data_IF_290345877141
#
_entry.id   IF_290345877141
#
_cell.length_a   1.000
_cell.length_b   1.000
_cell.length_c   1.000
_cell.angle_alpha   90.00
_cell.angle_beta   90.00
_cell.angle_gamma   90.00
#
_symmetry.space_group_name_H-M   'P 1'
#
loop_
_entity.id
_entity.type
_entity.pdbx_description
1 polymer ?
#
# COMPACT_ATOMS: atom_id res chain seq x y z
N UNK A 1 8.97 -11.62 9.36
CA UNK A 1 7.27 -12.02 8.25
C UNK A 1 6.72 -10.92 8.66
N UNK A 2 6.28 -10.49 7.42
CA UNK A 2 5.86 -9.19 6.99
C UNK A 2 4.56 -10.02 6.31
N UNK A 3 3.02 -9.73 6.49
CA UNK A 3 1.90 -9.58 6.20
C UNK A 3 1.02 -8.16 6.13
N UNK A 4 0.75 -8.00 4.85
CA UNK A 4 0.52 -6.90 4.06
C UNK A 4 -1.40 -7.16 3.99
N UNK A 5 -2.28 -6.81 4.40
CA UNK A 5 -3.52 -6.43 4.09
C UNK A 5 -4.30 -5.53 4.39
N UNK A 6 -4.08 -3.93 3.56
CA UNK A 6 -4.97 -2.47 4.10
C UNK A 6 -5.22 -2.19 2.97
N UNK A 7 -5.94 -1.42 3.03
CA UNK A 7 -6.69 -0.87 1.37
C UNK A 7 -5.54 1.05 1.43
N UNK A 8 -4.75 1.15 2.54
CA UNK A 8 -3.60 2.14 2.43
C UNK A 8 -3.81 2.99 3.57
N UNK A 9 -3.25 4.17 4.49
CA UNK A 9 -3.27 4.65 5.51
C UNK A 9 -4.46 5.81 5.25
N UNK A 10 -5.13 6.13 6.31
CA UNK A 10 -6.56 6.51 6.84
C UNK A 10 -5.66 8.24 6.12
N UNK A 11 -6.61 8.70 5.83
CA UNK A 11 -6.37 10.27 5.54
C UNK A 11 -6.66 11.53 6.19
N UNK A 12 -7.05 10.66 7.17
CA UNK A 12 -8.12 11.61 8.12
C UNK A 12 -6.51 13.10 8.56
N UNK A 13 -7.24 13.77 9.00
CA UNK A 13 -6.80 15.47 9.84
C UNK A 13 -6.01 14.80 10.90
N UNK A 14 -6.50 13.65 11.51
CA UNK A 14 -5.91 13.43 13.07
C UNK A 14 -4.88 12.31 12.65
N UNK A 15 -5.16 11.88 11.66
CA UNK A 15 -3.85 10.67 11.89
C UNK A 15 -2.38 11.76 11.41
N UNK A 16 -2.93 12.75 10.42
CA UNK A 16 -1.34 13.72 10.11
C UNK A 16 -0.88 14.09 11.54
N UNK A 17 -2.40 14.65 12.45
CA UNK A 17 -1.96 15.39 13.79
C UNK A 17 -0.57 14.25 14.63
N UNK A 18 -1.20 13.24 13.97
CA UNK A 18 -0.39 12.23 14.96
C UNK A 18 0.87 11.47 14.84
N UNK A 19 1.27 12.28 13.50
CA UNK A 19 2.25 12.00 12.85
C UNK A 19 2.22 10.44 11.70
N UNK A 20 1.49 10.44 11.20
CA UNK A 20 1.18 9.67 10.15
C UNK A 20 2.52 9.03 8.89
N UNK A 21 2.47 10.39 8.34
CA UNK A 21 3.66 10.12 7.17
C UNK A 21 4.33 10.12 7.75
N UNK A 22 5.51 10.60 9.06
CA UNK A 22 6.53 10.87 9.32
C UNK A 22 6.65 9.11 9.73
N UNK A 23 6.06 8.57 10.66
CA UNK A 23 5.57 7.52 11.20
C UNK A 23 6.10 6.07 9.82
N UNK A 24 5.50 6.68 8.32
CA UNK A 24 5.26 5.56 6.91
C UNK A 24 7.16 5.76 6.95
N UNK A 25 7.07 6.95 6.36
CA UNK A 25 8.60 7.33 6.14
C UNK A 25 9.57 6.86 6.72
N UNK A 26 9.18 6.89 8.30
CA UNK A 26 10.44 6.51 9.15
C UNK A 26 10.90 5.16 8.94
N UNK A 27 9.61 4.30 8.83
CA UNK A 27 9.23 2.88 8.96
C UNK A 27 10.16 2.50 7.64
N UNK A 28 9.69 3.06 6.01
CA UNK A 28 10.88 2.54 5.43
C UNK A 28 12.28 2.84 5.48
N UNK A 29 12.66 3.88 6.11
CA UNK A 29 13.94 3.91 6.05
C UNK A 29 14.70 2.59 7.31
N UNK A 30 14.01 2.36 8.24
CA UNK A 30 14.30 1.85 9.24
C UNK A 30 14.42 0.29 8.73
N UNK A 31 13.25 -0.77 8.16
CA UNK A 31 13.19 -1.42 7.39
C UNK A 31 14.24 -1.74 6.48
N UNK A 32 14.36 -0.69 5.45
CA UNK A 32 15.61 -0.98 4.82
C UNK A 32 16.75 -1.20 5.05
N UNK A 33 17.53 -0.84 6.46
CA UNK A 33 18.66 -0.89 6.95
C UNK A 33 18.57 -1.90 7.66
N UNK A 34 17.88 -2.69 8.04
CA UNK A 34 17.88 -3.71 8.40
C UNK A 34 18.53 -5.10 8.11
N UNK A 35 19.50 -5.84 8.93
CA UNK A 35 20.44 -6.68 8.28
C UNK A 35 19.72 -8.26 8.85
N UNK A 36 18.55 -8.07 8.60
CA UNK A 36 17.90 -9.55 8.19
C UNK A 36 17.19 -9.55 7.38
N UNK A 37 16.78 -11.18 7.05
CA UNK A 37 16.37 -11.42 5.97
C UNK A 37 14.48 -10.92 6.10
N UNK A 38 13.90 -9.98 5.42
CA UNK A 38 12.31 -10.08 5.32
C UNK A 38 11.60 -10.57 4.68
N UNK A 39 10.69 -11.33 4.21
CA UNK A 39 9.79 -11.78 3.89
C UNK A 39 8.24 -11.40 4.11
N UNK A 40 7.76 -10.19 2.70
CA UNK A 40 6.71 -9.91 2.79
C UNK A 40 5.55 -10.85 1.75
N UNK A 41 4.33 -11.19 2.63
CA UNK A 41 3.56 -11.74 1.57
C UNK A 41 2.11 -10.85 1.89
N UNK A 42 1.81 -10.21 0.70
CA UNK A 42 0.50 -9.53 0.23
C UNK A 42 -0.68 -11.16 0.31
N UNK A 43 -1.52 -10.96 1.62
CA UNK A 43 -2.31 -11.65 1.79
C UNK A 43 -4.07 -11.00 1.39
N UNK A 44 -4.51 -10.07 1.10
CA UNK A 44 -5.82 -9.56 0.43
C UNK A 44 -4.92 -8.60 -0.14
N UNK A 45 -5.31 -7.26 0.32
CA UNK A 45 -5.09 -5.55 -0.37
C UNK A 45 -3.84 -5.51 0.26
N UNK A 46 -3.37 -4.33 -1.01
CA UNK A 46 -1.93 -3.52 -0.45
C UNK A 46 -2.15 -2.51 -1.19
N UNK A 47 -2.04 -1.20 -0.09
CA UNK A 47 -2.46 -0.05 -0.97
C UNK A 47 -1.72 1.16 -0.60
N UNK A 48 -1.02 2.19 -1.34
CA UNK A 48 -0.10 3.07 -1.70
C UNK A 48 0.79 2.88 -0.06
N UNK A 49 0.94 4.20 -0.03
CA UNK A 49 2.34 4.45 1.38
C UNK A 49 1.66 3.53 2.60
N UNK A 50 0.84 3.03 2.74
CA UNK A 50 0.73 1.86 4.01
C UNK A 50 1.22 0.94 3.83
N UNK A 51 0.83 0.49 2.82
CA UNK A 51 1.09 -0.89 2.37
C UNK A 51 2.55 -1.09 1.82
N UNK A 52 3.14 0.23 1.35
CA UNK A 52 4.92 0.48 1.58
C UNK A 52 5.31 0.02 2.83
N UNK A 53 4.59 0.91 3.98
CA UNK A 53 5.57 1.05 5.06
C UNK A 53 5.55 -0.30 5.37
N UNK A 54 5.12 -1.36 5.04
CA UNK A 54 4.90 -2.54 5.63
C UNK A 54 5.61 -3.86 4.77
N UNK A 55 5.69 -3.50 3.47
CA UNK A 55 5.90 -4.17 2.22
C UNK A 55 7.64 -3.79 2.11
N UNK A 56 8.71 -3.58 2.88
CA UNK A 56 9.59 -3.22 2.46
C UNK A 56 10.46 -4.81 2.84
N UNK A 57 10.69 -5.38 1.57
CA UNK A 57 11.26 -6.77 2.38
C UNK A 57 12.39 -7.56 0.96
N UNK A 58 12.67 -8.29 1.30
CA UNK A 58 14.15 -9.20 0.29
C UNK A 58 13.45 -9.67 -0.63
N UNK A 59 12.56 -10.17 -0.57
CA UNK A 59 10.90 -11.08 -1.09
C UNK A 59 9.74 -10.65 -0.70
N UNK A 60 8.96 -10.72 -1.93
CA UNK A 60 7.77 -10.34 -1.93
C UNK A 60 7.32 -11.14 -2.55
N UNK A 61 5.83 -12.08 -1.52
CA UNK A 61 4.86 -13.56 -2.08
C UNK A 61 3.42 -12.06 -2.27
N UNK A 62 2.86 -12.81 -3.04
CA UNK A 62 1.05 -12.77 -3.12
C UNK A 62 0.49 -13.17 -3.16
N UNK A 63 -0.96 -14.01 -2.52
CA UNK A 63 -1.66 -14.79 -2.58
C UNK A 63 -2.59 -14.69 -3.84
N UNK A 64 -3.21 -15.65 -4.36
CA UNK A 64 -3.72 -15.38 -5.53
C UNK A 64 -5.15 -14.72 -5.02
N UNK A 65 -5.33 -13.30 -6.42
CA UNK A 65 -6.50 -12.48 -6.10
C UNK A 65 -6.34 -11.58 -5.27
N UNK A 66 -4.81 -11.11 -4.39
CA UNK A 66 -4.62 -10.08 -3.73
C UNK A 66 -4.03 -9.26 -4.77
N UNK A 67 -4.10 -7.27 -4.62
CA UNK A 67 -3.84 -6.62 -5.12
C UNK A 67 -2.51 -5.90 -4.17
N UNK A 68 -1.80 -5.27 -5.37
CA UNK A 68 -0.72 -4.29 -4.28
C UNK A 68 -0.21 -3.32 -5.39
N UNK A 69 -0.98 -2.19 -4.99
CA UNK A 69 -1.05 -1.22 -6.19
C UNK A 69 -0.88 0.66 -5.49
N UNK A 70 -0.45 1.23 -5.92
CA UNK A 70 -0.06 3.00 -5.53
C UNK A 70 -1.77 3.57 -5.35
N UNK A 71 -2.77 2.92 -6.11
CA UNK A 71 -3.86 4.11 -5.72
C UNK A 71 -5.06 2.47 -6.03
N UNK A 72 -6.22 2.90 -5.38
CA UNK A 72 -7.74 2.23 -6.07
C UNK A 72 -7.85 2.24 -7.21
N UNK A 73 -8.60 1.41 -7.96
CA UNK A 73 -9.28 1.37 -9.17
C UNK A 73 -10.24 2.76 -9.64
N UNK A 74 -10.99 2.72 -8.25
CA UNK A 74 -11.89 3.72 -8.57
C UNK A 74 -11.32 5.36 -8.34
N UNK A 75 -9.73 5.31 -7.40
CA UNK A 75 -9.74 6.48 -7.48
C UNK A 75 -8.69 6.99 -8.78
N UNK A 76 -8.00 6.18 -9.59
CA UNK A 76 -7.02 6.19 -10.52
C UNK A 76 -8.83 6.51 -11.41
N UNK A 77 -9.65 5.91 -11.56
CA UNK A 77 -11.15 6.06 -12.52
C UNK A 77 -11.00 7.70 -12.63
N UNK A 78 -11.24 7.96 -11.07
CA UNK A 78 -11.99 9.37 -11.04
C UNK A 78 -10.28 10.06 -10.92
N UNK A 79 -9.27 10.38 -11.58
CA UNK A 79 -8.29 11.10 -12.10
C UNK A 79 -8.24 10.89 -13.36
N UNK A 80 -8.28 9.56 -13.76
CA UNK A 80 -8.18 9.88 -15.42
C UNK A 80 -9.80 10.13 -16.24
N UNK A 81 -10.81 9.50 -15.37
CA UNK A 81 -11.88 9.53 -16.39
C UNK A 81 -12.83 10.28 -15.97
N UNK A 82 -12.17 11.06 -14.72
CA UNK A 82 -13.13 11.61 -13.77
C UNK A 82 -14.28 10.95 -13.58
N UNK A 83 -14.62 10.21 -13.59
CA UNK A 83 -15.96 9.06 -12.84
C UNK A 83 -15.52 7.77 -12.19
N UNK A 84 -16.22 7.08 -11.39
CA UNK A 84 -15.41 6.09 -10.85
C UNK A 84 -16.33 5.04 -11.05
N UNK A 85 -16.62 5.34 -12.24
CA UNK A 85 -17.51 4.03 -12.91
C UNK A 85 -16.53 3.45 -13.78
N UNK A 86 -15.42 3.59 -14.37
CA UNK A 86 -14.22 3.31 -15.15
C UNK A 86 -12.69 2.43 -14.07
N UNK A 87 -14.23 2.24 -13.31
CA UNK A 87 -13.00 1.22 -12.28
C UNK A 87 -12.34 0.01 -12.58
N UNK A 88 -13.61 -0.79 -13.06
CA UNK A 88 -12.80 -1.64 -13.86
C UNK A 88 -12.07 -1.82 -14.65
N UNK A 89 -12.14 -0.78 -15.58
CA UNK A 89 -10.94 -0.57 -16.68
C UNK A 89 -9.64 -0.18 -15.99
N UNK A 90 -10.00 0.86 -14.97
CA UNK A 90 -8.35 1.00 -14.38
C UNK A 90 -8.29 0.12 -13.64
N UNK A 91 -8.94 -1.33 -13.19
CA UNK A 91 -8.57 -2.54 -12.76
C UNK A 91 -7.78 -3.27 -13.24
N UNK A 92 -8.05 -3.23 -15.02
CA UNK A 92 -7.35 -4.38 -15.65
C UNK A 92 -6.07 -3.76 -16.28
N UNK A 93 -6.21 -2.11 -15.96
CA UNK A 93 -4.41 -1.92 -16.72
C UNK A 93 -3.53 -2.00 -15.32
#
# INVERSE_FOLDING_TARGET
LTFVDTPGAYTGIDAEERGQSEAIAWNLRVMARLKTPIIATVIGEGGSGGALAIGVCDQLNMLQYSAYSVISPEGCASILWKTAEKAPEAAEA
#
